data_IF_150417677144
#
_entry.id   IF_150417677144
#
_cell.length_a   1.000
_cell.length_b   1.000
_cell.length_c   1.000
_cell.angle_alpha   90.00
_cell.angle_beta   90.00
_cell.angle_gamma   90.00
#
_symmetry.space_group_name_H-M   'P 1'
#
loop_
_entity.id
_entity.type
_entity.pdbx_description
1 polymer ?
#
# COMPACT_ATOMS: atom_id res chain seq x y z
N UNK A 1 9.86 19.95 -0.08
CA UNK A 1 8.85 19.57 -1.06
C UNK A 1 9.18 18.08 -0.09
N UNK A 2 8.24 17.21 0.43
CA UNK A 2 8.27 15.93 1.34
C UNK A 2 7.66 14.76 0.75
N UNK A 3 7.61 13.62 0.27
CA UNK A 3 6.42 12.62 -0.35
C UNK A 3 6.01 12.28 0.58
N UNK A 4 4.87 12.61 0.44
CA UNK A 4 3.65 12.43 1.29
C UNK A 4 2.67 11.12 1.26
N UNK A 5 3.16 10.49 -0.33
CA UNK A 5 2.47 9.44 -0.77
C UNK A 5 3.60 8.15 -1.73
N UNK A 6 3.44 7.20 -1.17
CA UNK A 6 4.32 6.18 -1.82
C UNK A 6 3.47 5.08 -1.98
N UNK A 7 3.36 4.72 -3.68
CA UNK A 7 2.81 4.02 -4.47
C UNK A 7 3.39 2.44 -4.31
N UNK A 8 3.36 1.74 -4.42
CA UNK A 8 4.25 0.06 -3.98
C UNK A 8 3.51 -0.91 -4.78
N UNK A 9 3.91 -1.09 -5.56
CA UNK A 9 3.18 -2.67 -6.46
C UNK A 9 3.91 -3.90 -5.75
N UNK A 10 3.15 -4.39 -5.18
CA UNK A 10 3.68 -6.00 -4.53
C UNK A 10 2.60 -7.04 -5.07
N UNK A 11 3.14 -8.55 -5.11
CA UNK A 11 2.71 -9.54 -5.55
C UNK A 11 1.48 -10.29 -4.38
N UNK A 12 1.59 -9.69 -3.41
CA UNK A 12 0.68 -9.61 -2.08
C UNK A 12 0.50 -8.89 -1.03
N UNK A 13 -1.03 -8.01 -1.63
CA UNK A 13 -0.66 -7.20 -0.46
C UNK A 13 -1.32 -7.53 0.46
N UNK A 14 -2.02 -8.50 1.23
CA UNK A 14 -2.15 -9.15 2.35
C UNK A 14 -0.83 -9.53 3.21
N UNK A 15 -0.09 -10.00 2.58
CA UNK A 15 1.08 -10.21 3.26
C UNK A 15 2.22 -9.27 3.72
N UNK A 16 1.69 -8.49 2.28
CA UNK A 16 2.48 -6.89 2.87
C UNK A 16 2.12 -6.12 3.73
N UNK A 17 0.77 -6.08 3.95
CA UNK A 17 0.34 -5.56 5.41
C UNK A 17 0.42 -5.96 6.32
N UNK A 18 0.74 -7.32 6.90
CA UNK A 18 1.16 -7.86 8.29
C UNK A 18 2.64 -7.97 8.15
N UNK A 19 3.14 -7.50 7.45
CA UNK A 19 4.65 -7.35 7.60
C UNK A 19 4.18 -6.13 7.78
N UNK A 20 4.32 -5.21 7.08
CA UNK A 20 4.54 -3.77 7.61
C UNK A 20 3.46 -3.14 8.62
N UNK A 21 3.16 -3.76 9.56
CA UNK A 21 2.27 -3.42 10.13
C UNK A 21 2.83 -4.41 11.53
N UNK A 22 3.59 -5.62 11.48
CA UNK A 22 4.04 -5.95 12.42
C UNK A 22 5.50 -5.46 12.55
N UNK A 23 6.23 -5.22 11.62
CA UNK A 23 7.96 -4.82 11.51
C UNK A 23 8.09 -3.21 11.52
N UNK A 24 7.29 -2.33 10.84
CA UNK A 24 7.38 -1.10 11.21
C UNK A 24 6.02 -0.26 11.61
N UNK A 25 5.13 -0.87 12.23
CA UNK A 25 4.17 -0.26 13.25
C UNK A 25 2.83 0.39 12.47
N UNK A 26 2.93 0.10 11.19
CA UNK A 26 1.96 0.69 9.98
C UNK A 26 0.75 0.28 10.59
N UNK A 27 -0.50 1.19 9.97
CA UNK A 27 -1.40 0.82 10.66
C UNK A 27 -2.86 0.80 9.44
N UNK A 28 -3.29 -0.12 8.79
CA UNK A 28 -4.08 -0.07 8.09
C UNK A 28 -5.53 1.01 8.12
N UNK A 29 -5.62 1.86 7.50
CA UNK A 29 -6.58 2.80 6.69
C UNK A 29 -7.95 2.36 5.99
N UNK A 30 -7.57 1.85 5.27
CA UNK A 30 -8.15 1.39 4.21
C UNK A 30 -8.03 0.14 3.30
N UNK A 31 -8.83 -0.96 3.01
CA UNK A 31 -8.45 -2.06 1.87
C UNK A 31 -10.04 -2.45 1.04
N UNK A 32 -9.17 -2.49 -0.31
CA UNK A 32 -10.79 -2.95 -1.50
C UNK A 32 -10.12 -3.83 -1.93
N UNK A 33 -10.62 -5.36 -1.21
CA UNK A 33 -10.80 -6.66 -1.54
C UNK A 33 -9.05 -7.22 -1.37
N UNK A 34 -8.26 -7.94 -2.19
CA UNK A 34 -7.39 -8.32 -2.05
C UNK A 34 -6.36 -7.43 -3.18
N UNK A 35 -6.76 -6.50 -3.58
CA UNK A 35 -5.87 -5.99 -4.97
C UNK A 35 -5.25 -4.83 -4.20
N UNK A 36 -5.83 -3.95 -3.38
CA UNK A 36 -5.47 -2.66 -2.79
C UNK A 36 -5.41 -2.60 -0.89
N UNK A 37 -3.98 -1.87 -0.52
CA UNK A 37 -4.42 -1.34 0.83
C UNK A 37 -3.73 -0.15 0.98
N UNK A 38 -4.16 0.40 1.79
CA UNK A 38 -3.37 1.90 2.73
C UNK A 38 -3.12 1.54 3.85
N UNK A 39 -2.06 1.75 4.33
CA UNK A 39 -1.00 1.71 5.61
C UNK A 39 -1.10 3.48 5.53
N UNK A 40 -0.87 3.83 7.18
CA UNK A 40 -0.40 4.87 7.92
C UNK A 40 0.77 4.62 8.78
N UNK A 41 1.74 5.65 9.08
CA UNK A 41 2.35 5.45 9.98
C UNK A 41 2.28 6.80 10.65
N UNK A 42 3.07 7.13 11.60
CA UNK A 42 2.50 8.20 12.76
C UNK A 42 2.35 9.99 12.16
N UNK A 43 3.24 10.02 11.10
CA UNK A 43 3.67 11.17 10.10
C UNK A 43 2.66 11.17 8.81
N UNK A 44 2.79 10.42 7.83
CA UNK A 44 2.36 10.22 6.18
C UNK A 44 1.84 9.20 6.03
N UNK A 45 1.36 8.68 4.99
CA UNK A 45 0.32 7.75 4.63
C UNK A 45 1.38 6.87 2.80
N UNK A 46 0.94 5.36 3.05
CA UNK A 46 1.60 4.90 2.24
C UNK A 46 0.54 3.68 1.58
N UNK A 47 0.31 3.80 0.33
CA UNK A 47 -0.37 2.67 -0.90
C UNK A 47 0.05 1.72 -0.96
N UNK A 48 -0.60 0.90 -1.10
CA UNK A 48 0.20 -0.24 -2.02
C UNK A 48 -1.16 -1.35 -2.72
N UNK A 49 -0.44 -1.98 -3.70
CA UNK A 49 -1.95 -2.58 -4.70
C UNK A 49 -0.61 -3.57 -5.46
N UNK A 50 -1.92 -5.05 -5.75
CA UNK A 50 -0.70 -5.33 -6.67
C UNK A 50 -1.29 -4.95 -8.24
N UNK A 51 -0.14 -5.79 -9.48
CA UNK A 51 -0.34 -4.78 -10.36
C UNK A 51 -1.52 -5.38 -11.36
N UNK A 52 -2.47 -4.91 -11.45
CA UNK A 52 -3.80 -5.45 -12.45
C UNK A 52 -3.85 -4.63 -14.22
N UNK A 53 -3.53 -5.39 -15.21
CA UNK A 53 -3.82 -5.29 -16.19
C UNK A 53 -4.19 -3.76 -16.17
N UNK A 54 -4.73 -3.05 -16.03
CA UNK A 54 -5.50 -1.47 -16.01
C UNK A 54 -4.47 -0.56 -15.50
N UNK A 55 -3.50 -0.64 -14.82
CA UNK A 55 -2.40 -0.24 -13.99
C UNK A 55 -1.41 0.23 -15.50
N UNK A 56 -1.35 -0.21 -16.38
CA UNK A 56 -0.76 0.01 -17.92
C UNK A 56 -1.15 1.15 -18.38
N UNK A 57 -2.66 1.37 -18.59
CA UNK A 57 -3.16 1.88 -19.79
C UNK A 57 -3.40 3.46 -19.00
N UNK A 58 -2.43 4.02 -17.93
CA UNK A 58 -2.21 5.67 -18.27
C UNK A 58 -0.99 5.90 -18.25
N UNK A 59 -0.22 6.44 -19.21
CA UNK A 59 0.74 6.69 -19.09
C UNK A 59 1.06 8.32 -19.21
#
# INVERSE_FOLDING_TARGET
>A
MKIKHLNLTVSDVAATREFLGKYFGLTCSGARGNGFAVMRDNDEFILFGKKTPSDLCYG
#
